data_IF_567081818025
#
_entry.id   IF_567081818025
#
_cell.length_a   1.000
_cell.length_b   1.000
_cell.length_c   1.000
_cell.angle_alpha   90.00
_cell.angle_beta   90.00
_cell.angle_gamma   90.00
#
_symmetry.space_group_name_H-M   'P 1'
#
loop_
_entity.id
_entity.type
_entity.pdbx_description
1 polymer ?
#
# COMPACT_ATOMS: atom_id res chain seq x y z
N UNK A 1 15.32 -12.36 -10.90
CA UNK A 1 14.60 -12.95 -10.22
C UNK A 1 14.02 -14.25 -10.75
N UNK A 2 13.69 -14.81 -10.01
CA UNK A 2 12.93 -16.25 -10.50
C UNK A 2 11.73 -15.93 -10.57
N UNK A 3 11.18 -15.75 -11.42
CA UNK A 3 9.03 -15.58 -11.46
C UNK A 3 8.50 -16.63 -10.24
N UNK A 4 9.00 -17.64 -10.96
CA UNK A 4 8.00 -19.10 -10.30
C UNK A 4 8.32 -19.15 -8.67
N UNK A 5 9.87 -18.78 -8.37
CA UNK A 5 10.00 -18.95 -7.27
C UNK A 5 9.50 -18.24 -5.96
N UNK A 6 8.92 -16.36 -6.89
CA UNK A 6 8.02 -15.62 -6.24
C UNK A 6 6.74 -15.54 -6.28
N UNK A 7 6.07 -16.33 -7.31
CA UNK A 7 4.65 -16.68 -7.57
C UNK A 7 4.52 -17.91 -6.51
N UNK A 8 5.46 -18.92 -6.51
CA UNK A 8 5.27 -20.15 -5.37
C UNK A 8 4.78 -19.23 -3.94
N UNK A 9 5.86 -18.44 -3.59
CA UNK A 9 6.16 -17.51 -2.42
C UNK A 9 4.87 -16.85 -2.10
N UNK A 10 4.25 -15.91 -3.09
CA UNK A 10 3.30 -15.21 -3.02
C UNK A 10 1.99 -15.91 -2.55
N UNK A 11 2.19 -16.86 -3.58
CA UNK A 11 1.00 -18.00 -3.49
C UNK A 11 0.35 -18.81 -2.24
N UNK A 12 1.58 -19.19 -0.97
CA UNK A 12 1.58 -19.28 0.37
C UNK A 12 1.43 -18.52 0.99
N UNK A 13 0.89 -17.18 0.97
CA UNK A 13 0.75 -16.02 1.74
C UNK A 13 -1.12 -15.71 2.04
N UNK A 14 -0.95 -16.11 3.28
CA UNK A 14 -2.72 -15.04 3.39
C UNK A 14 -2.90 -13.83 3.21
N UNK A 15 -1.66 -13.04 3.48
CA UNK A 15 -1.60 -11.81 3.73
C UNK A 15 -0.21 -11.04 3.02
N UNK A 16 -0.43 -9.99 2.19
CA UNK A 16 0.74 -9.46 1.82
C UNK A 16 0.59 -8.11 2.35
N UNK A 17 1.57 -7.58 2.64
CA UNK A 17 2.12 -6.01 3.25
C UNK A 17 2.86 -5.92 2.45
N UNK A 18 2.70 -4.58 1.59
CA UNK A 18 3.67 -3.74 0.94
C UNK A 18 3.32 -1.85 0.79
N UNK A 19 4.41 -1.51 0.17
CA UNK A 19 4.33 0.60 -0.29
C UNK A 19 4.20 0.45 -1.59
N UNK A 20 3.14 0.92 -1.71
CA UNK A 20 2.60 1.20 -2.62
C UNK A 20 3.81 1.13 -4.17
N UNK A 21 3.67 0.89 -5.26
CA UNK A 21 4.74 0.77 -6.20
C UNK A 21 4.57 -0.42 -6.58
N UNK A 22 5.77 -0.78 -7.90
CA UNK A 22 4.68 -1.78 -9.25
C UNK A 22 5.49 -3.11 -8.42
N UNK A 23 6.22 -3.07 -7.78
CA UNK A 23 6.60 -4.50 -6.78
C UNK A 23 5.33 -4.95 -6.39
N UNK A 24 4.09 -4.33 -5.52
CA UNK A 24 3.61 -4.50 -5.10
C UNK A 24 2.51 -5.72 -6.84
N UNK A 25 2.45 -5.69 -7.56
CA UNK A 25 1.76 -6.12 -8.79
C UNK A 25 1.77 -7.82 -8.40
N UNK A 26 2.99 -8.11 -7.59
CA UNK A 26 2.79 -9.68 -7.16
C UNK A 26 1.78 -10.04 -6.57
N UNK A 27 0.84 -9.04 -6.04
CA UNK A 27 -0.31 -10.04 -5.59
C UNK A 27 -1.29 -10.42 -6.89
N UNK A 28 -0.87 -10.83 -7.75
CA UNK A 28 -1.60 -11.33 -9.24
C UNK A 28 -1.34 -12.83 -8.31
N UNK A 29 -0.47 -13.25 -7.46
CA UNK A 29 -0.30 -14.65 -7.12
C UNK A 29 -0.96 -15.01 -5.75
N UNK A 30 -1.23 -13.98 -5.82
CA UNK A 30 -2.17 -14.60 -3.97
C UNK A 30 -3.05 -15.36 -4.08
N UNK A 31 -3.77 -16.30 -3.36
CA UNK A 31 -4.96 -17.08 -3.47
C UNK A 31 -6.08 -15.92 -3.27
N UNK A 32 -7.21 -16.69 -3.58
CA UNK A 32 -8.61 -16.09 -3.36
C UNK A 32 -8.83 -16.11 -2.13
N UNK A 33 -9.37 -14.99 -1.16
CA UNK A 33 -9.50 -14.67 0.23
C UNK A 33 -8.70 -14.36 0.67
N UNK A 34 -7.05 -13.99 0.10
CA UNK A 34 -6.05 -13.24 0.84
C UNK A 34 -6.61 -11.89 1.05
N UNK A 35 -5.57 -10.92 2.06
CA UNK A 35 -5.67 -10.04 2.18
C UNK A 35 -4.33 -9.10 1.94
N UNK A 36 -5.08 -8.10 0.87
CA UNK A 36 -3.52 -7.15 0.83
C UNK A 36 -3.89 -5.93 1.66
N UNK A 37 -2.70 -5.87 2.66
CA UNK A 37 -2.21 -4.47 3.27
C UNK A 37 -1.56 -3.51 2.26
N UNK A 38 -2.09 -2.44 2.13
CA UNK A 38 -1.81 -1.12 0.94
C UNK A 38 -0.99 -0.13 1.87
N UNK A 39 0.43 -0.04 2.22
CA UNK A 39 0.62 1.19 2.47
C UNK A 39 1.42 2.40 1.57
N UNK A 40 0.27 3.28 2.14
CA UNK A 40 -0.17 4.57 0.73
C UNK A 40 0.57 5.80 1.31
N UNK A 41 1.74 5.80 0.15
CA UNK A 41 2.75 7.20 0.94
C UNK A 41 1.99 8.13 0.64
N UNK A 42 2.72 9.59 0.92
CA UNK A 42 2.09 10.93 0.44
C UNK A 42 2.10 11.10 -0.44
N UNK A 43 1.68 12.46 -0.82
CA UNK A 43 1.62 13.06 -2.23
C UNK A 43 0.07 12.64 -2.86
N UNK A 44 -0.45 12.56 -2.02
CA UNK A 44 -2.08 12.47 -2.43
C UNK A 44 -2.37 11.36 -3.18
N UNK A 45 -1.83 10.35 -3.37
CA UNK A 45 -1.89 8.93 -4.24
C UNK A 45 -2.74 8.21 -4.00
N UNK A 46 -3.83 8.28 -3.21
CA UNK A 46 -4.87 7.41 -2.77
C UNK A 46 -6.10 6.78 -3.97
N UNK A 47 -5.94 7.97 -4.74
CA UNK A 47 -6.77 7.72 -5.94
C UNK A 47 -6.28 6.59 -6.65
N UNK A 48 -4.60 6.69 -7.02
CA UNK A 48 -4.07 6.14 -7.77
C UNK A 48 -3.42 4.42 -7.20
N UNK A 49 -3.66 4.68 -5.95
CA UNK A 49 -3.46 3.51 -4.68
C UNK A 49 -5.06 2.17 -5.11
N UNK A 50 -6.42 2.83 -5.06
CA UNK A 50 -7.26 2.53 -5.70
C UNK A 50 -7.53 1.58 -6.93
N UNK A 51 -7.14 2.49 -7.93
CA UNK A 51 -7.41 2.36 -8.96
C UNK A 51 -6.18 1.09 -9.09
N UNK A 52 -4.89 1.17 -8.88
CA UNK A 52 -3.96 0.29 -9.27
C UNK A 52 -4.11 -1.16 -8.72
N UNK A 53 -4.55 -1.07 -7.07
CA UNK A 53 -4.35 -2.27 -6.46
C UNK A 53 -5.60 -2.63 -5.67
N UNK A 54 -7.01 -1.51 -5.35
CA UNK A 54 -8.07 -1.60 -4.64
C UNK A 54 -9.18 -2.48 -5.45
N UNK A 55 -9.30 -1.43 -6.80
CA UNK A 55 -10.37 -2.16 -7.16
C UNK A 55 -9.78 -3.82 -8.52
N UNK A 56 -8.52 -3.79 -8.80
CA UNK A 56 -7.87 -5.29 -8.90
C UNK A 56 -8.36 -6.35 -8.26
N UNK A 57 -7.47 -5.78 -6.66
CA UNK A 57 -7.86 -6.62 -5.74
C UNK A 57 -9.47 -7.20 -5.15
N UNK A 58 -10.92 -6.68 -5.72
CA UNK A 58 -11.94 -6.81 -5.42
C UNK A 58 -12.05 -7.96 -6.28
N UNK A 59 -11.83 -7.39 -7.57
CA UNK A 59 -11.75 -8.17 -9.04
C UNK A 59 -11.30 -9.77 -9.09
N UNK A 60 -9.91 -9.98 -7.79
CA UNK A 60 -10.00 -11.50 -7.25
C UNK A 60 -9.98 -11.90 -6.43
N UNK A 61 -11.01 -11.24 -5.83
CA UNK A 61 -11.39 -12.36 -4.53
C UNK A 61 -10.63 -11.89 -3.42
N UNK A 62 -9.41 -10.85 -3.84
CA UNK A 62 -8.87 -10.48 -2.54
C UNK A 62 -9.01 -9.37 -1.80
N UNK A 63 -9.35 -9.64 -0.39
CA UNK A 63 -9.64 -8.14 0.56
C UNK A 63 -8.32 -7.09 0.49
N UNK A 64 -9.16 -5.73 0.56
CA UNK A 64 -8.30 -4.70 0.00
C UNK A 64 -7.90 -3.92 1.50
N UNK A 65 -6.96 -3.46 1.89
CA UNK A 65 -6.85 -2.86 3.02
C UNK A 65 -5.60 -1.24 2.88
N UNK A 66 -6.14 -0.34 2.72
CA UNK A 66 -5.37 1.03 2.76
C UNK A 66 -4.58 1.19 3.99
N UNK A 67 -3.32 1.61 4.34
CA UNK A 67 -2.47 2.34 5.86
C UNK A 67 -2.34 3.48 4.84
N UNK A 68 -2.24 4.58 5.25
CA UNK A 68 -2.44 6.25 4.84
C UNK A 68 -0.88 6.43 5.71
N UNK A 69 0.18 6.62 5.50
CA UNK A 69 1.23 7.23 6.08
C UNK A 69 0.60 8.30 6.81
N UNK A 70 0.80 8.97 7.86
CA UNK A 70 1.19 10.63 8.32
C UNK A 70 2.82 10.86 8.21
N UNK A 71 2.27 12.26 8.10
CA UNK A 71 3.90 12.92 8.12
C UNK A 71 4.82 12.49 8.89
N UNK A 72 4.64 11.71 9.91
CA UNK A 72 5.65 11.47 11.01
C UNK A 72 6.05 10.46 10.91
N UNK A 73 5.46 9.10 9.46
CA UNK A 73 6.03 8.20 9.10
C UNK A 73 6.65 8.18 7.82
N UNK A 74 7.00 9.56 7.04
CA UNK A 74 7.75 9.73 6.19
C UNK A 74 9.03 10.24 5.92
N UNK A 75 10.50 9.80 5.50
CA UNK A 75 11.29 10.33 5.82
C UNK A 75 11.38 12.02 4.52
N UNK A 76 9.86 12.32 4.05
CA UNK A 76 10.00 13.67 3.74
C UNK A 76 10.28 14.72 4.83
N UNK A 77 9.76 14.67 6.27
CA UNK A 77 10.23 15.65 7.07
C UNK A 77 11.14 16.06 7.22
N UNK A 78 12.43 14.89 6.93
CA UNK A 78 13.72 15.39 7.07
C UNK A 78 14.08 16.28 5.92
N UNK A 79 13.47 16.61 4.84
CA UNK A 79 13.74 16.86 3.72
C UNK A 79 13.22 18.21 3.49
N UNK A 80 12.14 18.31 3.68
CA UNK A 80 11.14 19.94 3.58
C UNK A 80 10.65 20.05 4.52
N UNK A 81 10.65 21.43 4.82
CA UNK A 81 10.20 22.38 6.21
C UNK A 81 8.49 21.86 6.18
N UNK A 82 8.01 21.71 7.77
CA UNK A 82 6.22 20.81 7.96
C UNK A 82 5.59 21.74 6.98
N UNK A 83 5.58 23.18 6.84
CA UNK A 83 5.25 24.28 6.07
C UNK A 83 5.43 24.55 4.81
N UNK A 84 6.31 23.13 4.32
CA UNK A 84 6.25 23.35 2.54
C UNK A 84 5.52 22.73 1.71
N UNK A 85 4.75 23.17 0.30
CA UNK A 85 4.00 23.22 -0.41
C UNK A 85 4.03 21.49 -0.50
N UNK A 86 4.49 20.53 -0.65
CA UNK A 86 4.73 19.55 -0.52
C UNK A 86 4.14 18.40 0.33
N UNK A 87 3.79 19.11 1.58
CA UNK A 87 3.03 18.53 2.37
C UNK A 87 1.09 18.93 2.28
N UNK A 88 1.37 20.45 1.90
CA UNK A 88 0.00 21.14 2.63
C UNK A 88 -0.66 21.08 0.61
N UNK A 89 -0.23 20.95 -0.20
CA UNK A 89 -0.41 20.99 -1.58
C UNK A 89 0.19 19.70 -2.77
N UNK A 90 0.17 18.39 -2.64
CA UNK A 90 1.04 18.13 -3.58
C UNK A 90 1.33 18.18 -5.18
N UNK A 91 -0.30 18.42 -5.31
CA UNK A 91 -1.13 18.65 -6.98
C UNK A 91 -0.07 20.01 -7.11
N UNK A 92 -0.13 21.50 -6.40
CA UNK A 92 0.46 22.51 -6.69
C UNK A 92 2.12 22.31 -6.65
N UNK A 93 2.68 21.43 -6.03
CA UNK A 93 3.87 21.51 -5.57
C UNK A 93 4.50 20.74 -7.24
N UNK A 94 3.81 19.47 -7.64
CA UNK A 94 4.35 18.95 -9.17
C UNK A 94 3.36 19.74 -10.42
N UNK A 95 2.49 20.48 -9.96
CA UNK A 95 2.06 21.10 -11.03
C UNK A 95 1.96 20.31 -12.56
N UNK A 96 1.27 18.85 -12.36
CA UNK A 96 1.44 18.12 -13.75
C UNK A 96 2.69 17.55 -13.60
N UNK A 97 4.00 17.71 -13.39
CA UNK A 97 4.78 17.20 -13.50
C UNK A 97 5.02 15.91 -13.17
N UNK A 98 4.91 14.77 -14.03
CA UNK A 98 5.28 13.61 -13.28
C UNK A 98 6.71 13.29 -12.27
N UNK A 99 7.49 13.58 -13.48
CA UNK A 99 9.08 12.89 -13.09
C UNK A 99 9.37 13.82 -11.47
N UNK A 100 9.28 15.09 -11.18
CA UNK A 100 8.39 15.71 -10.11
C UNK A 100 7.93 14.91 -8.84
N UNK A 101 6.86 14.81 -9.38
CA UNK A 101 5.80 13.88 -8.27
C UNK A 101 6.71 12.52 -8.10
N UNK A 102 6.88 12.22 -9.03
CA UNK A 102 7.50 10.73 -9.03
C UNK A 102 8.90 10.31 -8.20
N UNK A 103 9.71 11.21 -8.50
CA UNK A 103 10.98 11.37 -7.55
C UNK A 103 10.92 11.91 -6.33
N UNK A 104 9.65 12.80 -5.50
CA UNK A 104 9.63 13.31 -4.25
C UNK A 104 9.07 12.40 -3.39
N UNK A 105 7.75 11.64 -4.40
CA UNK A 105 6.47 10.87 -3.39
C UNK A 105 6.74 9.22 -3.24
N UNK A 106 7.76 9.03 -4.90
CA UNK A 106 7.60 7.14 -5.06
C UNK A 106 9.15 6.83 -4.71
N UNK A 107 10.20 7.90 -5.18
CA UNK A 107 11.92 7.48 -5.42
C UNK A 107 12.42 7.71 -3.98
N UNK A 108 11.53 8.93 -3.50
CA UNK A 108 12.99 9.45 -2.56
C UNK A 108 12.35 9.39 -1.06
N UNK A 109 10.71 9.40 -1.09
CA UNK A 109 9.76 8.84 0.31
C UNK A 109 10.62 7.65 0.91
N UNK A 110 10.98 7.49 1.86
CA UNK A 110 11.01 6.10 2.59
C UNK A 110 9.86 5.91 3.95
N UNK A 111 9.32 4.92 4.21
CA UNK A 111 8.35 4.98 5.39
C UNK A 111 9.12 4.12 6.92
N UNK A 112 8.54 4.90 7.66
CA UNK A 112 9.16 4.24 9.09
C UNK A 112 7.89 4.35 9.85
N UNK A 113 7.07 3.36 9.83
CA UNK A 113 5.96 2.38 10.36
C UNK A 113 5.43 2.94 11.88
N UNK A 114 4.66 3.52 12.18
CA UNK A 114 4.69 3.40 13.05
C UNK A 114 3.33 2.53 13.97
N UNK A 115 3.87 1.26 14.45
CA UNK A 115 3.45 -0.27 14.76
C UNK A 115 2.14 -0.14 15.24
N UNK A 116 2.15 1.29 16.59
CA UNK A 116 0.61 1.68 17.39
C UNK A 116 -0.64 2.33 16.71
N UNK A 117 0.13 3.22 15.37
CA UNK A 117 -0.83 3.12 14.85
C UNK A 117 -1.56 2.31 13.55
N UNK A 118 -0.48 1.49 13.13
CA UNK A 118 -0.54 0.23 12.46
C UNK A 118 -1.79 -1.05 13.05
N UNK A 119 -1.38 -0.99 13.97
CA UNK A 119 -1.74 -2.00 14.69
C UNK A 119 -3.46 -2.34 14.62
N UNK A 120 -4.35 -1.43 14.08
CA UNK A 120 -5.46 -1.66 14.07
C UNK A 120 -6.20 -2.30 12.57
N UNK A 121 -5.08 -1.82 11.58
CA UNK A 121 -4.71 -2.22 10.14
C UNK A 121 -4.71 -3.79 10.30
N UNK A 122 -3.80 -4.32 11.24
CA UNK A 122 -3.59 -5.59 11.17
C UNK A 122 -4.72 -6.40 12.01
N UNK A 123 -5.12 -5.84 12.99
CA UNK A 123 -6.24 -5.94 13.43
C UNK A 123 -7.53 -6.68 12.83
N UNK A 124 -7.20 -5.99 11.64
CA UNK A 124 -8.80 -5.98 10.76
C UNK A 124 -8.64 -6.85 9.52
N UNK A 125 -6.92 -7.11 9.04
CA UNK A 125 -6.62 -8.38 8.41
C UNK A 125 -6.82 -9.61 9.04
N UNK A 126 -6.70 -9.81 10.31
CA UNK A 126 -7.11 -11.03 10.84
C UNK A 126 -8.62 -11.17 10.71
N UNK A 127 -9.06 -10.29 11.12
CA UNK A 127 -10.56 -10.34 11.27
C UNK A 127 -11.79 -11.07 9.78
N UNK A 128 -10.87 -10.43 8.69
CA UNK A 128 -11.01 -10.73 7.18
C UNK A 128 -10.78 -12.28 7.31
N UNK A 129 -9.37 -12.17 7.48
CA UNK A 129 -8.67 -14.15 7.50
C UNK A 129 -9.88 -14.80 7.79
N UNK A 130 -10.54 -14.40 9.27
CA UNK A 130 -11.27 -15.35 9.95
C UNK A 130 -12.59 -15.69 9.60
N UNK A 131 -13.33 -14.37 8.82
CA UNK A 131 -14.10 -14.40 8.16
C UNK A 131 -14.59 -14.54 6.83
N UNK A 132 -13.30 -15.20 5.96
CA UNK A 132 -12.96 -16.21 4.96
C UNK A 132 -12.38 -17.43 5.16
N UNK A 133 -11.99 -17.85 6.43
CA UNK A 133 -12.09 -19.16 6.88
C UNK A 133 -13.39 -19.86 7.30
N UNK A 134 -14.17 -19.21 7.67
CA UNK A 134 -15.47 -19.42 8.45
C UNK A 134 -16.49 -19.59 6.75
N UNK A 135 -15.95 -19.41 5.54
CA UNK A 135 -17.34 -18.87 4.42
C UNK A 135 -16.52 -19.88 3.84
N UNK A 136 -15.56 -20.60 3.85
CA UNK A 136 -15.17 -21.97 2.81
C UNK A 136 -15.57 -23.20 3.74
N UNK A 137 -16.05 -23.05 5.17
CA UNK A 137 -16.07 -24.29 5.41
C UNK A 137 -17.87 -24.06 5.74
N UNK A 138 -19.17 -23.30 5.09
CA UNK A 138 -19.91 -23.46 4.64
C UNK A 138 -20.26 -23.67 3.63
#
# INVERSE_FOLDING_TARGET
>A
MNVQKVAELVNSCDVVMGVHGAGLTNILFLPDNAVLVQIVPLGNVEWISRAYFGEPSKSMDISYLEYKLSLKESTLIEQFPLDHVVFKDPYAFHKGNWLAFKSVYLDKQNVKLDVKRFKPTLQKALELLLEHTNRSVR
#
